data_IF_265202547909
#
_entry.id   IF_265202547909
#
_cell.length_a   1.000
_cell.length_b   1.000
_cell.length_c   1.000
_cell.angle_alpha   90.00
_cell.angle_beta   90.00
_cell.angle_gamma   90.00
#
_symmetry.space_group_name_H-M   'P 1'
#
loop_
_entity.id
_entity.type
_entity.pdbx_description
1 polymer ?
#
# COMPACT_ATOMS: atom_id res chain seq x y z
N UNK A 1 -0.44 -21.43 19.93
CA UNK A 1 -0.88 -20.51 19.25
C UNK A 1 0.23 -20.02 18.63
N UNK A 2 -0.33 -19.48 17.33
CA UNK A 2 0.96 -18.79 16.43
C UNK A 2 1.52 -17.90 17.14
N UNK A 3 2.53 -17.16 18.37
CA UNK A 3 3.08 -16.56 18.27
C UNK A 3 3.46 -15.20 16.98
N UNK A 4 4.00 -14.26 17.64
CA UNK A 4 4.37 -13.18 16.81
C UNK A 4 5.94 -13.66 15.45
N UNK A 5 6.48 -14.58 16.30
CA UNK A 5 7.67 -14.84 16.39
C UNK A 5 7.43 -16.15 14.83
N UNK A 6 6.52 -16.75 15.38
CA UNK A 6 5.94 -17.83 13.54
C UNK A 6 5.74 -17.18 12.82
N UNK A 7 4.89 -16.05 12.78
CA UNK A 7 4.45 -15.10 11.78
C UNK A 7 5.51 -14.82 11.07
N UNK A 8 6.56 -13.92 11.91
CA UNK A 8 7.94 -12.94 11.37
C UNK A 8 8.77 -14.29 10.31
N UNK A 9 9.14 -15.80 11.05
CA UNK A 9 9.52 -16.58 10.13
C UNK A 9 8.65 -16.77 8.94
N UNK A 10 7.09 -16.98 9.15
CA UNK A 10 6.57 -17.04 7.28
C UNK A 10 6.60 -15.97 6.77
N UNK A 11 6.34 -15.23 7.28
CA UNK A 11 6.55 -14.15 6.17
C UNK A 11 7.92 -13.69 5.66
N UNK A 12 8.85 -14.24 6.31
CA UNK A 12 10.53 -14.06 6.03
C UNK A 12 10.59 -15.08 4.86
N UNK A 13 9.93 -16.35 4.73
CA UNK A 13 9.86 -17.78 3.83
C UNK A 13 9.08 -17.08 2.51
N UNK A 14 8.20 -16.87 3.07
CA UNK A 14 7.40 -15.64 1.75
C UNK A 14 8.13 -14.65 0.83
N UNK A 15 8.79 -13.72 1.77
CA UNK A 15 10.05 -12.77 1.39
C UNK A 15 11.02 -13.24 0.45
N UNK A 16 11.46 -14.56 0.79
CA UNK A 16 12.52 -15.00 -0.05
C UNK A 16 12.34 -15.96 -1.07
N UNK A 17 11.35 -16.36 -1.17
CA UNK A 17 10.34 -16.46 -2.64
C UNK A 17 10.15 -16.00 -3.22
N UNK A 18 9.53 -14.86 -3.34
CA UNK A 18 9.11 -13.73 -4.06
C UNK A 18 10.04 -12.49 -4.06
N UNK A 19 10.79 -12.61 -3.46
CA UNK A 19 11.85 -11.39 -3.20
C UNK A 19 11.31 -9.74 -2.17
N UNK A 20 12.41 -9.10 -1.78
CA UNK A 20 11.88 -7.97 -1.10
C UNK A 20 10.71 -7.50 -2.35
N UNK A 21 10.81 -7.08 -3.34
CA UNK A 21 10.12 -6.34 -4.34
C UNK A 21 8.81 -7.00 -4.72
N UNK A 22 8.19 -7.84 -3.91
CA UNK A 22 7.07 -8.53 -3.92
C UNK A 22 6.11 -7.62 -3.33
N UNK A 23 6.84 -7.07 -1.81
CA UNK A 23 5.25 -6.44 -1.44
C UNK A 23 4.99 -5.32 -1.96
N UNK A 24 5.99 -4.68 -2.54
CA UNK A 24 5.39 -2.86 -3.27
C UNK A 24 4.61 -3.36 -4.15
N UNK A 25 5.22 -4.48 -4.99
CA UNK A 25 4.37 -4.66 -6.50
C UNK A 25 2.86 -4.67 -6.20
N UNK A 26 2.93 -6.29 -5.40
CA UNK A 26 1.84 -6.55 -4.74
C UNK A 26 0.84 -5.26 -4.37
N UNK A 27 1.51 -4.36 -3.54
CA UNK A 27 0.14 -3.61 -2.58
C UNK A 27 -0.12 -2.57 -3.94
N UNK A 28 0.96 -2.14 -4.35
CA UNK A 28 0.64 -1.50 -5.94
C UNK A 28 -0.83 -2.04 -6.64
N UNK A 29 -0.55 -3.15 -6.88
CA UNK A 29 -2.05 -3.71 -7.58
C UNK A 29 -3.06 -4.18 -6.86
N UNK A 30 -2.89 -3.94 -5.67
CA UNK A 30 -4.45 -4.35 -5.23
C UNK A 30 -4.82 -2.62 -4.31
N UNK A 31 -3.90 -1.57 -4.30
CA UNK A 31 -4.17 -0.33 -4.68
C UNK A 31 -4.80 0.03 -5.40
N UNK A 32 -4.63 -0.54 -7.05
CA UNK A 32 -5.50 0.21 -8.07
C UNK A 32 -6.33 -0.80 -8.25
N UNK A 33 -6.64 -2.12 -7.59
CA UNK A 33 -7.90 -3.06 -7.46
C UNK A 33 -9.13 -2.32 -6.82
N UNK A 34 -8.08 -1.73 -5.37
CA UNK A 34 -9.65 -1.44 -4.64
C UNK A 34 -10.06 0.08 -5.12
N UNK A 35 -8.82 1.06 -5.57
CA UNK A 35 -9.27 1.84 -6.49
C UNK A 35 -10.41 1.92 -7.54
N UNK A 36 -10.15 1.00 -8.77
CA UNK A 36 -11.01 0.98 -9.36
C UNK A 36 -12.37 0.29 -9.08
N UNK A 37 -12.39 -0.78 -7.33
CA UNK A 37 -13.46 -1.04 -6.86
C UNK A 37 -13.95 0.39 -6.91
N UNK A 38 -13.91 0.94 -5.66
CA UNK A 38 -14.67 2.20 -5.24
C UNK A 38 -14.85 2.99 -6.27
N UNK A 39 -14.61 3.35 -7.46
CA UNK A 39 -14.96 4.03 -8.33
C UNK A 39 -15.74 3.38 -9.25
N UNK A 40 -16.24 2.36 -9.71
CA UNK A 40 -17.03 1.37 -9.94
C UNK A 40 -18.54 1.04 -9.14
N UNK A 41 -18.12 1.03 -8.05
CA UNK A 41 -19.41 1.09 -6.89
C UNK A 41 -19.96 2.58 -6.60
N UNK A 42 -19.11 3.67 -7.04
CA UNK A 42 -19.64 5.09 -6.66
C UNK A 42 -19.73 5.56 -7.39
N UNK A 43 -20.06 4.68 -9.04
CA UNK A 43 -20.60 5.57 -10.01
C UNK A 43 -22.30 5.23 -9.92
N UNK A 44 -22.59 4.35 -8.81
CA UNK A 44 -23.92 3.63 -8.65
C UNK A 44 -24.46 4.85 -7.12
N UNK A 45 -23.77 5.34 -6.67
CA UNK A 45 -24.13 5.84 -5.26
C UNK A 45 -23.76 7.70 -6.01
N UNK A 46 -24.96 8.50 -5.79
CA UNK A 46 -24.53 10.37 -5.76
C UNK A 46 -23.22 10.80 -5.39
N UNK A 47 -22.00 10.98 -6.29
CA UNK A 47 -20.97 11.86 -5.37
C UNK A 47 -20.89 12.57 -4.12
N UNK A 48 -20.50 12.11 -3.27
CA UNK A 48 -19.48 12.71 -2.82
C UNK A 48 -18.44 11.75 -2.06
N UNK A 49 -16.72 12.52 -1.80
CA UNK A 49 -16.16 12.12 -1.10
C UNK A 49 -15.04 11.11 -1.93
N UNK A 50 -14.26 11.88 -2.50
CA UNK A 50 -12.54 11.30 -2.10
C UNK A 50 -11.31 12.09 -3.06
N UNK A 51 -11.21 13.25 -3.26
CA UNK A 51 -10.16 14.14 -3.68
C UNK A 51 -9.38 14.21 -2.68
N UNK A 52 -8.35 13.94 -2.98
CA UNK A 52 -6.53 14.40 -2.29
C UNK A 52 -6.23 13.12 -1.42
N UNK A 53 -5.33 12.33 -1.24
CA UNK A 53 -4.15 12.08 -0.79
C UNK A 53 -2.85 12.12 -1.90
N UNK A 54 -2.44 12.98 -2.65
CA UNK A 54 -1.37 13.00 -3.72
C UNK A 54 -0.78 14.30 -3.00
N UNK A 55 -0.04 14.53 -1.65
CA UNK A 55 1.41 15.59 -1.56
C UNK A 55 1.98 15.23 -0.22
N UNK A 56 2.97 14.38 -0.87
CA UNK A 56 3.68 13.76 0.34
C UNK A 56 5.08 13.52 -0.39
N UNK A 57 6.10 14.32 -1.19
CA UNK A 57 7.07 14.13 -1.59
C UNK A 57 7.94 15.17 -2.08
N UNK A 58 8.66 16.13 -1.00
CA UNK A 58 9.13 17.23 -0.83
C UNK A 58 9.75 17.62 0.07
N UNK A 59 11.12 18.03 -0.19
CA UNK A 59 11.51 18.74 1.20
C UNK A 59 11.94 17.70 2.14
N UNK A 60 13.46 17.84 2.44
CA UNK A 60 13.82 17.77 3.44
C UNK A 60 15.72 17.75 2.62
N UNK A 61 15.93 18.95 1.88
CA UNK A 61 17.32 19.81 1.88
C UNK A 61 17.37 20.80 2.89
N UNK A 62 18.35 20.94 3.17
CA UNK A 62 19.07 22.38 4.10
C UNK A 62 18.68 22.14 5.26
N UNK A 63 19.71 22.02 6.56
CA UNK A 63 19.91 22.95 7.55
C UNK A 63 21.12 22.37 8.33
N UNK A 64 22.25 23.24 7.71
CA UNK A 64 22.93 23.98 8.64
C UNK A 64 23.55 24.83 8.16
N UNK A 65 23.56 25.99 9.10
CA UNK A 65 24.42 26.98 8.84
C UNK A 65 24.63 27.83 10.10
#
# INVERSE_FOLDING_TARGET
MIGTTEIVVIALVILVLFGASAIPKFAKSLGEAKKEYKNATADDEPKEAAKKVETAKDDKKEESK
#
